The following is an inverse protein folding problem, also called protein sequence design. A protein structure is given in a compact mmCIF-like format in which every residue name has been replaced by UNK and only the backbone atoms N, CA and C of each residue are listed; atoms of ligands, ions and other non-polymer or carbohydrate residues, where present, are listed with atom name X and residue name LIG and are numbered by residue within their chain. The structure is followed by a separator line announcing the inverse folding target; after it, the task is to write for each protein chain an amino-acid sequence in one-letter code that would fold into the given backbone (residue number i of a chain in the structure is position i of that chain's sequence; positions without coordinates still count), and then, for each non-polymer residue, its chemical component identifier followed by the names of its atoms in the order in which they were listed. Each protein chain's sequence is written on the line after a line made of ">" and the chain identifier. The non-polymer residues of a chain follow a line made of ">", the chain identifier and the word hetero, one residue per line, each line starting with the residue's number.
data_IF_758926132813
#
_entry.id   IF_758926132813
#
_cell.length_a   1.000
_cell.length_b   1.000
_cell.length_c   1.000
_cell.angle_alpha   90.00
_cell.angle_beta   90.00
_cell.angle_gamma   90.00
#
_symmetry.space_group_name_H-M   'P 1'
#
loop_
_entity.id
_entity.type
_entity.pdbx_description
1 polymer ?
#
# COMPACT_ATOMS: atom_id res chain seq x y z
N UNK A 1 31.03 -39.82 -24.51
CA UNK A 1 29.35 -39.60 -24.34
C UNK A 1 28.57 -39.60 -23.69
N UNK A 2 28.78 -40.31 -22.25
CA UNK A 2 27.62 -40.86 -21.99
C UNK A 2 27.11 -40.02 -20.56
N UNK A 3 28.62 -39.48 -20.23
CA UNK A 3 28.67 -38.06 -19.13
C UNK A 3 28.11 -36.85 -19.53
N UNK A 4 28.23 -36.39 -20.95
CA UNK A 4 27.39 -35.44 -21.24
C UNK A 4 25.70 -35.60 -21.35
N UNK A 5 25.77 -37.16 -21.64
CA UNK A 5 23.89 -37.22 -21.35
C UNK A 5 23.56 -37.39 -20.50
N UNK A 6 24.41 -37.77 -19.11
CA UNK A 6 23.79 -37.52 -17.69
C UNK A 6 23.74 -36.37 -17.49
N UNK A 7 24.48 -35.12 -17.80
CA UNK A 7 24.62 -34.48 -17.65
C UNK A 7 23.27 -33.08 -18.04
N UNK A 8 22.96 -33.95 -19.23
CA UNK A 8 21.92 -33.12 -20.01
C UNK A 8 20.40 -33.47 -19.13
N UNK A 9 20.56 -34.80 -19.10
CA UNK A 9 19.38 -35.04 -17.94
C UNK A 9 19.02 -34.36 -17.22
N UNK A 10 20.08 -34.57 -16.27
CA UNK A 10 20.23 -33.87 -14.69
C UNK A 10 19.72 -32.23 -14.93
N UNK A 11 19.87 -31.51 -15.46
CA UNK A 11 19.80 -30.20 -16.29
C UNK A 11 18.01 -30.04 -16.29
N UNK A 12 18.00 -31.25 -17.80
CA UNK A 12 16.11 -30.44 -18.17
C UNK A 12 15.18 -31.42 -16.41
N UNK A 13 15.61 -32.26 -15.92
CA UNK A 13 15.22 -32.61 -14.61
C UNK A 13 15.36 -31.45 -13.84
N UNK A 14 16.25 -31.07 -13.53
CA UNK A 14 16.43 -29.34 -12.23
C UNK A 14 15.44 -28.82 -12.97
N UNK A 15 15.46 -28.07 -14.77
CA UNK A 15 14.78 -27.09 -15.12
C UNK A 15 13.45 -27.42 -14.79
N UNK A 16 13.22 -28.91 -14.92
CA UNK A 16 11.47 -29.26 -14.49
C UNK A 16 10.80 -28.78 -13.16
N UNK A 17 11.74 -29.30 -11.96
CA UNK A 17 11.38 -29.06 -10.94
C UNK A 17 11.29 -27.69 -10.48
N UNK A 18 12.16 -26.71 -10.98
CA UNK A 18 12.07 -25.52 -10.79
C UNK A 18 10.74 -24.49 -11.50
N UNK A 19 10.67 -25.03 -13.04
CA UNK A 19 9.12 -25.32 -12.96
C UNK A 19 7.81 -25.32 -12.08
N UNK A 20 8.32 -26.57 -11.84
CA UNK A 20 7.32 -26.98 -10.99
C UNK A 20 7.08 -26.14 -9.63
N UNK A 21 8.09 -25.97 -9.18
CA UNK A 21 8.52 -24.78 -7.85
C UNK A 21 7.57 -23.33 -8.04
N UNK A 22 8.08 -23.10 -9.22
CA UNK A 22 7.64 -21.74 -9.74
C UNK A 22 5.94 -21.46 -9.96
N UNK A 23 5.57 -22.69 -10.20
CA UNK A 23 4.17 -22.74 -10.27
C UNK A 23 3.58 -22.94 -9.08
N UNK A 24 4.48 -23.49 -8.53
CA UNK A 24 3.38 -23.76 -6.88
C UNK A 24 3.73 -22.63 -5.67
N UNK A 25 4.30 -21.99 -5.83
CA UNK A 25 5.00 -20.57 -5.35
C UNK A 25 3.69 -19.84 -5.70
N UNK A 26 3.88 -19.40 -7.16
CA UNK A 26 2.75 -18.93 -7.32
C UNK A 26 1.68 -19.13 -7.00
N UNK A 27 1.04 -20.20 -7.44
CA UNK A 27 -0.17 -20.54 -6.64
C UNK A 27 -0.50 -20.13 -4.94
N UNK A 28 0.40 -20.21 -4.25
CA UNK A 28 0.44 -20.05 -2.66
C UNK A 28 0.05 -18.37 -2.61
N UNK A 29 0.92 -17.71 -3.78
CA UNK A 29 0.85 -16.11 -3.73
C UNK A 29 -0.51 -15.87 -3.99
N UNK A 30 -1.02 -16.27 -5.09
CA UNK A 30 -2.45 -15.81 -5.58
C UNK A 30 -3.76 -16.41 -4.09
N UNK A 31 -3.31 -17.32 -3.43
CA UNK A 31 -3.98 -17.85 -2.21
C UNK A 31 -3.86 -17.00 -1.30
N UNK A 32 -2.66 -15.92 -0.79
CA UNK A 32 -2.03 -14.76 0.08
C UNK A 32 -3.14 -14.00 -0.41
N UNK A 33 -3.34 -13.62 -1.32
CA UNK A 33 -4.07 -12.23 -1.85
C UNK A 33 -5.44 -12.47 -1.63
N UNK A 34 -6.13 -13.34 -1.86
CA UNK A 34 -7.54 -14.27 -1.81
C UNK A 34 -8.10 -14.29 -0.44
N UNK A 35 -6.77 -14.42 0.46
CA UNK A 35 -7.28 -14.45 1.99
C UNK A 35 -7.25 -13.23 2.76
N UNK A 36 -6.05 -12.20 2.18
CA UNK A 36 -6.27 -10.81 2.16
C UNK A 36 -7.56 -9.91 1.97
N UNK A 37 -7.73 -10.19 1.09
CA UNK A 37 -9.12 -9.80 0.40
C UNK A 37 -10.46 -10.35 1.41
N UNK A 38 -10.34 -11.24 1.47
CA UNK A 38 -11.62 -12.14 2.39
C UNK A 38 -10.91 -11.22 3.81
N UNK A 39 -9.99 -11.30 4.38
CA UNK A 39 -9.78 -10.62 5.74
C UNK A 39 -10.17 -8.96 5.52
N UNK A 40 -10.19 -8.43 4.88
CA UNK A 40 -10.87 -6.97 4.47
C UNK A 40 -12.11 -7.18 4.33
N UNK A 41 -12.92 -7.96 3.87
CA UNK A 41 -14.23 -8.22 3.97
C UNK A 41 -15.12 -9.01 5.29
N UNK A 42 -14.26 -9.52 5.69
CA UNK A 42 -14.71 -9.61 7.48
C UNK A 42 -14.50 -8.72 8.11
N UNK A 43 -13.13 -8.25 8.33
CA UNK A 43 -13.27 -6.64 9.16
C UNK A 43 -14.54 -5.06 8.68
N UNK A 44 -14.97 -5.07 7.46
CA UNK A 44 -15.76 -4.89 7.17
C UNK A 44 -17.21 -4.45 8.00
N UNK A 45 -17.65 -6.39 8.10
CA UNK A 45 -18.65 -6.72 8.06
C UNK A 45 -18.16 -7.02 9.90
N UNK A 46 -17.32 -7.10 10.27
CA UNK A 46 -17.34 -7.10 11.71
C UNK A 46 -17.45 -5.53 12.62
N UNK A 47 -16.65 -4.49 11.96
CA UNK A 47 -17.13 -3.00 12.06
C UNK A 47 -18.74 -2.94 11.80
N UNK A 48 -19.37 -3.60 10.85
CA UNK A 48 -20.91 -3.29 10.89
C UNK A 48 -21.46 -4.02 12.02
N UNK A 49 -21.38 -5.00 12.45
CA UNK A 49 -21.48 -5.47 13.45
C UNK A 49 -21.48 -5.08 14.81
N UNK A 50 -20.58 -4.51 14.97
CA UNK A 50 -20.63 -3.84 16.06
C UNK A 50 -20.89 -2.48 16.09
N UNK A 51 -21.06 -1.79 15.12
CA UNK A 51 -22.00 -0.43 14.77
C UNK A 51 -23.34 -1.00 15.07
N UNK A 52 -24.30 -1.79 14.96
CA UNK A 52 -24.92 -1.99 14.84
C UNK A 52 -25.23 -2.56 16.98
N UNK A 53 -24.34 -2.59 17.42
CA UNK A 53 -24.27 -2.45 19.12
C UNK A 53 -24.01 -3.99 19.46
N UNK A 54 -23.65 -4.94 18.64
CA UNK A 54 -23.40 -6.02 19.24
C UNK A 54 -21.78 -5.70 20.10
N UNK A 55 -21.47 -6.54 20.90
CA UNK A 55 -20.36 -6.11 21.55
C UNK A 55 -19.04 -6.71 20.86
N UNK A 56 -17.84 -5.80 20.92
CA UNK A 56 -16.67 -6.22 20.53
C UNK A 56 -16.13 -7.54 20.43
N UNK A 57 -16.37 -7.90 21.53
CA UNK A 57 -15.69 -9.00 22.06
C UNK A 57 -16.45 -10.27 21.31
N UNK A 58 -17.53 -10.44 21.52
CA UNK A 58 -18.47 -11.31 21.12
C UNK A 58 -18.03 -11.55 19.51
N UNK A 59 -17.82 -10.28 18.28
CA UNK A 59 -17.80 -10.32 17.34
C UNK A 59 -16.36 -10.93 17.29
N UNK A 60 -15.38 -10.75 18.05
CA UNK A 60 -13.97 -10.97 17.87
C UNK A 60 -13.93 -12.94 18.34
N UNK A 61 -14.68 -12.99 19.17
CA UNK A 61 -14.98 -14.44 19.29
C UNK A 61 -15.77 -15.08 18.19
N UNK A 62 -16.31 -15.04 17.60
CA UNK A 62 -16.89 -15.09 16.56
C UNK A 62 -15.93 -15.47 15.67
N UNK A 63 -15.03 -14.30 14.91
CA UNK A 63 -14.20 -14.64 14.05
C UNK A 63 -13.05 -15.50 14.38
N UNK A 64 -12.68 -15.88 15.52
CA UNK A 64 -11.86 -16.53 16.29
C UNK A 64 -10.70 -15.81 15.99
N UNK A 65 -10.27 -14.94 16.37
CA UNK A 65 -9.09 -14.18 15.93
C UNK A 65 -8.91 -13.43 17.53
N UNK A 66 -7.29 -13.43 17.64
CA UNK A 66 -6.66 -12.73 19.06
C UNK A 66 -7.10 -11.39 18.92
N UNK A 67 -6.92 -10.45 19.99
CA UNK A 67 -7.31 -9.36 20.24
C UNK A 67 -7.02 -8.70 19.20
N UNK A 68 -5.38 -8.73 19.31
CA UNK A 68 -4.02 -8.07 18.57
C UNK A 68 -4.65 -8.26 16.93
N UNK A 69 -5.10 -9.10 16.60
CA UNK A 69 -4.81 -9.38 15.11
C UNK A 69 -6.12 -8.75 14.71
N UNK A 70 -7.96 -8.76 15.38
CA UNK A 70 -8.92 -8.43 15.13
C UNK A 70 -8.53 -6.95 15.02
N UNK A 71 -8.13 -6.11 16.26
CA UNK A 71 -8.12 -4.62 16.28
C UNK A 71 -7.14 -4.05 14.98
N UNK A 72 -6.29 -4.88 14.33
CA UNK A 72 -5.67 -4.57 13.28
C UNK A 72 -6.55 -5.09 11.99
N UNK A 73 -7.12 -5.96 11.94
CA UNK A 73 -8.11 -5.78 10.84
C UNK A 73 -9.29 -5.02 10.96
N UNK A 74 -9.61 -4.72 12.01
CA UNK A 74 -10.72 -3.19 11.82
C UNK A 74 -10.13 -1.86 11.56
N UNK A 75 -8.89 -1.86 12.08
CA UNK A 75 -8.30 -0.77 11.98
C UNK A 75 -8.17 -0.39 10.01
N UNK A 76 -8.01 -1.81 9.53
CA UNK A 76 -7.60 -1.83 8.00
C UNK A 76 -8.94 -1.71 7.22
N UNK A 77 -10.00 -2.18 7.62
CA UNK A 77 -11.41 -2.17 7.02
C UNK A 77 -11.55 -0.61 7.04
N UNK A 78 -11.33 0.27 8.65
CA UNK A 78 -11.63 1.73 8.49
C UNK A 78 -11.20 2.61 7.31
N UNK A 79 -10.22 2.33 7.40
CA UNK A 79 -9.09 2.83 6.27
C UNK A 79 -9.56 2.98 4.58
N UNK A 80 -9.96 0.95 4.04
CA UNK A 80 -10.64 1.01 3.30
C UNK A 80 -11.85 1.43 2.64
N UNK A 81 -13.15 1.58 4.14
CA UNK A 81 -14.04 2.17 4.20
C UNK A 81 -13.78 3.41 3.78
N UNK A 82 -14.71 4.23 2.14
CA UNK A 82 -14.85 5.39 2.10
C UNK A 82 -15.37 6.26 3.09
N UNK A 83 -14.64 6.87 3.57
CA UNK A 83 -15.18 7.76 4.87
C UNK A 83 -16.63 8.71 4.27
N UNK A 84 -17.82 8.30 4.53
CA UNK A 84 -18.88 9.54 4.17
C UNK A 84 -18.89 11.03 4.91
N UNK A 85 -17.47 11.09 5.63
CA UNK A 85 -17.37 12.09 6.56
C UNK A 85 -16.21 13.33 5.86
N UNK A 86 -15.94 13.03 4.72
CA UNK A 86 -15.42 14.62 3.98
C UNK A 86 -16.18 15.43 3.56
N UNK A 87 -17.33 15.95 4.61
CA UNK A 87 -18.20 16.85 4.62
C UNK A 87 -16.69 18.41 4.30
N UNK A 88 -16.71 19.40 3.64
CA UNK A 88 -16.22 20.49 3.67
C UNK A 88 -16.74 21.26 4.65
N UNK A 89 -15.77 21.47 5.67
CA UNK A 89 -16.13 22.32 6.94
C UNK A 89 -16.45 23.52 6.18
N UNK A 90 -17.88 23.73 6.74
CA UNK A 90 -18.01 25.27 5.94
C UNK A 90 -17.42 26.22 6.88
N UNK A 91 -16.70 27.01 5.75
CA UNK A 91 -16.05 28.09 6.60
C UNK A 91 -16.48 29.12 6.31
N UNK A 92 -17.72 29.24 7.14
CA UNK A 92 -18.57 30.47 7.55
C UNK A 92 -17.55 31.40 8.20
N UNK A 93 -17.22 32.55 7.91
CA UNK A 93 -16.73 33.42 8.43
C UNK A 93 -16.56 35.09 7.43
N UNK A 94 -18.00 35.51 7.54
CA UNK A 94 -18.26 36.93 7.28
C UNK A 94 -17.16 37.93 7.34
N UNK A 95 -17.42 38.59 6.14
CA UNK A 95 -16.57 40.52 5.44
C UNK A 95 -16.73 40.75 6.61
N UNK A 96 -15.45 41.32 6.11
CA UNK A 96 -14.89 42.63 6.95
C UNK A 96 -13.93 43.30 5.45
N UNK A 97 -14.32 44.22 5.17
CA UNK A 97 -14.15 45.54 3.97
C UNK A 97 -12.99 45.96 4.27
N UNK A 98 -12.24 46.06 3.55
CA UNK A 98 -11.12 47.26 3.50
C UNK A 98 -9.77 47.21 2.24
N UNK A 99 -10.84 48.04 1.36
CA UNK A 99 -9.94 48.81 0.02
C UNK A 99 -8.95 49.61 0.53
N UNK A 100 -8.30 49.63 -0.66
CA UNK A 100 -6.91 50.61 -0.87
C UNK A 100 -5.75 50.19 -0.33
N UNK A 101 -4.52 50.07 -1.44
CA UNK A 101 -4.27 50.73 -2.20
C UNK A 101 -3.17 50.38 -2.67
N UNK A 102 -2.58 50.55 -4.01
CA UNK A 102 -1.25 51.07 -4.47
C UNK A 102 0.04 50.46 -4.46
N UNK A 103 0.69 49.31 -5.62
CA UNK A 103 1.95 50.04 -6.18
C UNK A 103 3.11 49.33 -5.52
N UNK A 104 4.11 48.57 -6.12
CA UNK A 104 5.33 49.37 -6.49
C UNK A 104 5.83 47.57 -7.60
N UNK A 105 6.49 47.88 -8.75
CA UNK A 105 6.90 47.18 -9.82
C UNK A 105 8.26 46.73 -9.24
N UNK A 106 8.74 46.26 -9.50
CA UNK A 106 10.26 45.90 -9.83
C UNK A 106 10.48 44.49 -10.23
N UNK A 107 10.85 45.06 -11.62
CA UNK A 107 11.28 43.94 -12.72
C UNK A 107 12.21 42.73 -12.32
N UNK A 108 12.03 41.85 -12.93
CA UNK A 108 13.32 41.05 -13.86
C UNK A 108 15.04 40.60 -12.66
N UNK A 109 15.06 39.31 -12.91
CA UNK A 109 16.08 38.49 -13.65
C UNK A 109 15.87 37.17 -14.11
N UNK A 110 16.09 36.53 -14.85
CA UNK A 110 16.22 35.70 -16.13
C UNK A 110 17.54 36.05 -15.98
N UNK A 111 18.67 34.70 -15.39
CA UNK A 111 20.07 34.40 -15.64
C UNK A 111 20.59 33.34 -15.01
N UNK A 112 21.25 32.32 -14.97
CA UNK A 112 21.77 31.73 -16.33
C UNK A 112 23.08 31.07 -15.64
N UNK A 113 24.19 30.43 -16.38
CA UNK A 113 24.82 29.63 -16.23
C UNK A 113 25.28 28.34 -15.27
N UNK A 114 24.95 27.36 -15.82
CA UNK A 114 26.47 26.84 -15.89
C UNK A 114 27.50 26.62 -14.77
N UNK A 115 27.71 25.24 -14.36
CA UNK A 115 28.85 24.77 -13.53
C UNK A 115 29.37 23.43 -13.19
N UNK A 116 29.96 22.65 -14.49
CA UNK A 116 31.09 21.32 -14.03
C UNK A 116 31.19 21.19 -12.56
N UNK A 117 31.02 20.02 -12.41
CA UNK A 117 31.64 19.10 -11.36
C UNK A 117 31.72 18.06 -11.08
N UNK A 118 32.21 17.29 -12.53
CA UNK A 118 32.77 15.61 -12.00
C UNK A 118 34.25 15.76 -11.46
N UNK A 119 34.04 14.85 -10.29
CA UNK A 119 35.37 14.22 -9.76
C UNK A 119 35.21 12.67 -9.68
N UNK A 120 35.91 12.01 -10.45
CA UNK A 120 36.17 10.58 -10.60
C UNK A 120 37.61 10.29 -9.73
N UNK A 121 37.77 9.33 -9.09
CA UNK A 121 39.12 9.38 -8.88
C UNK A 121 39.36 8.05 -8.46
N UNK A 122 39.60 6.83 -9.28
CA UNK A 122 39.76 5.53 -9.07
C UNK A 122 41.47 5.68 -9.07
N UNK A 123 42.09 4.74 -8.25
CA UNK A 123 43.21 3.97 -7.98
C UNK A 123 44.30 4.60 -7.51
N UNK A 124 44.72 3.48 -6.57
CA UNK A 124 46.05 2.79 -6.82
C UNK A 124 45.42 1.39 -5.57
#
# INVERSE_FOLDING_TARGET
>A
MKKRQELRQHLEEGQRKLRDRKKSTNSLLSLIDQRDELNGKIGEVSQSIIDLGEAKEFVRELVGMSQRDFNAMLKTAKESSPSVNDSPREDESHTGDSECQDDDEAASALSGADGDGDHDNGGQ
#
